data_IF_324525262461
#
_entry.id   IF_324525262461
#
_cell.length_a   1.000
_cell.length_b   1.000
_cell.length_c   1.000
_cell.angle_alpha   90.00
_cell.angle_beta   90.00
_cell.angle_gamma   90.00
#
_symmetry.space_group_name_H-M   'P 1'
#
loop_
_entity.id
_entity.type
_entity.pdbx_description
1 polymer ?
#
# COMPACT_ATOMS: atom_id res chain seq x y z
N UNK A 1 -2.88 -25.39 -2.32
CA UNK A 1 -2.27 -24.98 -1.39
C UNK A 1 -2.62 -23.20 -2.20
N UNK A 2 -3.43 -22.60 -1.73
CA UNK A 2 -3.54 -21.03 -2.29
C UNK A 2 -2.83 -20.50 -2.26
N UNK A 3 -2.38 -19.96 -3.32
CA UNK A 3 -0.73 -19.01 -3.28
C UNK A 3 -1.75 -17.53 -2.65
N UNK A 4 -1.17 -17.79 -1.89
CA UNK A 4 -1.71 -16.40 -0.69
C UNK A 4 -1.34 -15.33 -1.44
N UNK A 5 -1.63 -14.53 -2.07
CA UNK A 5 -1.60 -13.02 -2.69
C UNK A 5 -0.26 -12.90 -2.91
N UNK A 6 0.06 -12.95 -4.14
CA UNK A 6 1.08 -12.49 -4.73
C UNK A 6 0.92 -10.64 -4.76
N UNK A 7 0.46 -10.04 -4.07
CA UNK A 7 -0.15 -8.51 -3.98
C UNK A 7 1.24 -7.91 -4.22
N UNK A 8 1.09 -6.94 -4.99
CA UNK A 8 2.03 -5.86 -5.29
C UNK A 8 1.44 -4.65 -4.28
N UNK A 9 2.56 -3.97 -3.10
CA UNK A 9 2.17 -3.02 -2.54
C UNK A 9 3.51 -2.19 -3.05
N UNK A 10 2.94 -1.06 -3.20
CA UNK A 10 3.49 0.39 -4.00
C UNK A 10 3.35 1.43 -2.93
N UNK A 11 4.42 2.47 -2.45
CA UNK A 11 4.74 3.12 -1.45
C UNK A 11 5.23 4.34 -2.15
N UNK A 12 4.53 5.37 -2.61
CA UNK A 12 4.25 6.43 -3.61
C UNK A 12 4.68 7.64 -2.88
N UNK A 13 5.01 8.83 -4.18
CA UNK A 13 4.26 10.08 -3.37
C UNK A 13 3.72 10.91 -4.47
N UNK A 14 2.66 11.22 -4.33
CA UNK A 14 1.76 11.97 -5.29
C UNK A 14 2.56 12.99 -5.47
N UNK A 15 1.52 13.99 -6.27
CA UNK A 15 2.19 14.70 -6.97
C UNK A 15 2.06 16.71 -6.12
N UNK A 16 0.95 16.06 -5.15
CA UNK A 16 1.27 16.79 -3.88
C UNK A 16 1.79 16.65 -3.02
N UNK A 17 2.92 16.25 -2.80
CA UNK A 17 4.26 15.87 -1.75
C UNK A 17 3.64 14.91 -0.84
N UNK A 18 2.40 14.21 -1.29
CA UNK A 18 1.73 13.05 0.01
C UNK A 18 2.18 12.15 -0.39
N UNK A 19 2.64 11.04 0.73
CA UNK A 19 3.32 9.78 0.61
C UNK A 19 1.54 8.66 0.69
N UNK A 20 1.09 8.17 -0.34
CA UNK A 20 0.21 7.01 -0.57
C UNK A 20 1.14 5.65 -0.56
N UNK A 21 -0.15 4.25 -0.20
CA UNK A 21 0.25 3.26 -0.14
C UNK A 21 -0.93 2.57 -1.60
N UNK A 22 -0.57 1.64 -2.58
CA UNK A 22 -1.68 1.05 -3.06
C UNK A 22 -1.26 -0.59 -2.99
N UNK A 23 -2.33 -1.32 -3.17
CA UNK A 23 -2.10 -2.90 -2.43
C UNK A 23 -2.77 -2.98 -3.70
N UNK A 24 -2.05 -3.42 -4.81
CA UNK A 24 -2.74 -4.21 -6.28
C UNK A 24 -2.63 -5.78 -5.86
N UNK A 25 -3.84 -7.09 -6.13
CA UNK A 25 -3.61 -8.20 -6.17
C UNK A 25 -3.24 -8.52 -7.58
N UNK A 26 -2.83 -9.98 -7.33
CA UNK A 26 -2.29 -10.55 -8.35
C UNK A 26 -2.99 -10.72 -10.04
N UNK A 27 -4.33 -10.51 -9.66
CA UNK A 27 -5.45 -9.99 -10.76
C UNK A 27 -5.62 -9.16 -11.37
N UNK A 28 -4.55 -8.07 -10.90
CA UNK A 28 -4.45 -6.75 -11.36
C UNK A 28 -5.17 -5.51 -11.06
N UNK A 29 -6.39 -6.21 -9.71
CA UNK A 29 -7.35 -5.32 -9.37
C UNK A 29 -6.86 -4.96 -8.07
N UNK A 30 -6.77 -3.61 -7.60
CA UNK A 30 -6.51 -2.79 -6.21
C UNK A 30 -7.37 -3.17 -5.29
N UNK A 31 -7.27 -3.92 -4.37
CA UNK A 31 -8.08 -4.44 -3.29
C UNK A 31 -7.19 -3.30 -2.00
N UNK A 32 -6.58 -2.41 -1.60
CA UNK A 32 -6.65 -1.53 -1.10
C UNK A 32 -5.76 0.13 -1.36
N UNK A 33 -5.89 0.81 -0.55
CA UNK A 33 -4.88 2.26 -1.11
C UNK A 33 -5.52 2.93 0.23
N UNK A 34 -4.24 3.58 0.38
CA UNK A 34 -4.26 5.16 1.53
C UNK A 34 -5.24 5.76 1.22
N UNK A 35 -6.45 6.13 2.34
CA UNK A 35 -7.62 6.89 2.56
C UNK A 35 -6.97 8.09 2.62
N UNK A 36 -5.90 8.38 3.21
CA UNK A 36 -5.06 9.88 3.28
C UNK A 36 -4.02 10.10 2.56
N UNK A 37 -3.72 11.07 2.54
CA UNK A 37 -1.85 11.30 2.26
C UNK A 37 -1.30 11.93 3.34
N UNK A 38 -0.32 11.00 3.30
CA UNK A 38 0.83 11.49 4.63
C UNK A 38 1.71 12.02 4.28
N UNK A 39 2.30 12.80 5.25
CA UNK A 39 3.15 13.66 4.80
C UNK A 39 4.65 13.38 4.93
N UNK A 40 4.64 12.01 5.61
CA UNK A 40 5.92 11.06 6.31
C UNK A 40 5.98 9.84 5.71
N UNK A 41 6.94 9.05 4.85
CA UNK A 41 6.87 7.52 4.29
C UNK A 41 6.74 7.04 5.30
N UNK A 42 6.77 6.72 6.68
CA UNK A 42 6.75 6.35 8.22
C UNK A 42 5.42 6.17 8.53
N UNK A 43 4.61 7.50 8.66
CA UNK A 43 3.12 7.36 8.73
C UNK A 43 2.23 5.94 7.88
N UNK A 44 2.80 6.40 6.38
CA UNK A 44 2.27 5.81 4.79
C UNK A 44 2.30 4.57 5.20
N UNK A 45 3.53 4.05 5.61
CA UNK A 45 4.15 2.42 5.71
C UNK A 45 3.17 1.70 6.94
N UNK A 46 3.20 2.90 8.48
CA UNK A 46 2.46 2.34 9.41
C UNK A 46 0.91 2.04 9.70
N UNK A 47 0.37 2.89 8.32
CA UNK A 47 -1.12 2.77 7.71
C UNK A 47 -1.37 1.56 6.73
N UNK A 48 -0.67 1.20 5.81
CA UNK A 48 -0.10 -0.13 4.94
C UNK A 48 -0.11 -1.17 5.87
N UNK A 49 0.55 -1.36 7.14
CA UNK A 49 0.79 -2.26 7.98
C UNK A 49 -0.35 -2.28 8.40
N UNK A 50 -1.32 -1.74 8.77
CA UNK A 50 -2.44 -1.82 9.35
C UNK A 50 -3.38 -2.19 8.68
N UNK A 51 -3.29 -2.26 7.06
CA UNK A 51 -3.97 -3.41 6.04
C UNK A 51 -3.53 -4.36 6.05
N UNK A 52 -2.02 -4.88 5.99
CA UNK A 52 -2.32 -6.03 5.98
C UNK A 52 -0.49 -5.87 5.20
N UNK A 53 0.19 -4.91 5.05
CA UNK A 53 1.48 -4.93 4.76
C UNK A 53 2.34 -4.81 5.61
N UNK A 54 2.79 -6.49 5.36
CA UNK A 54 3.92 -7.34 6.22
C UNK A 54 5.61 -6.47 5.89
N UNK A 55 6.03 -5.86 5.12
CA UNK A 55 7.06 -5.48 4.62
C UNK A 55 7.50 -6.69 3.97
N UNK A 56 8.23 -6.47 2.51
CA UNK A 56 9.10 -7.63 1.75
C UNK A 56 10.20 -7.82 3.09
#
# INVERSE_FOLDING_TARGET
MAAGDNDKWEIYKDATGRWRWRRTASNGRIVGAATEGYEHRGDCIANARRNGYQGD
#
